data_IF_518508462564
#
_entry.id   IF_518508462564
#
_cell.length_a   1.000
_cell.length_b   1.000
_cell.length_c   1.000
_cell.angle_alpha   90.00
_cell.angle_beta   90.00
_cell.angle_gamma   90.00
#
_symmetry.space_group_name_H-M   'P 1'
#
loop_
_entity.id
_entity.type
_entity.pdbx_description
1 polymer ?
#
# COMPACT_ATOMS: atom_id res chain seq x y z
N UNK A 1 -2.30 -7.51 -13.01
CA UNK A 1 -3.71 -7.17 -13.18
C UNK A 1 -3.87 -6.20 -13.76
N UNK A 2 -4.99 -6.01 -14.39
CA UNK A 2 -4.99 -4.47 -14.91
C UNK A 2 -5.25 -3.23 -13.80
N UNK A 3 -5.34 -2.13 -13.05
CA UNK A 3 -5.68 -1.18 -12.62
C UNK A 3 -7.15 -1.09 -12.67
N UNK A 4 -8.32 -1.62 -13.38
CA UNK A 4 -9.50 -1.60 -13.15
C UNK A 4 -10.28 -2.51 -12.52
N UNK A 5 -9.15 -4.05 -12.73
CA UNK A 5 -9.48 -5.29 -11.66
C UNK A 5 -8.56 -5.14 -10.59
N UNK A 6 -7.98 -4.09 -10.17
CA UNK A 6 -7.57 -4.02 -8.82
C UNK A 6 -8.01 -3.19 -8.14
N UNK A 7 -8.74 -2.46 -8.74
CA UNK A 7 -9.97 -1.33 -8.08
C UNK A 7 -11.07 -2.53 -8.13
N UNK A 8 -11.80 -2.64 -8.69
CA UNK A 8 -12.91 -4.26 -8.52
C UNK A 8 -12.47 -4.65 -7.48
N UNK A 9 -11.48 -5.98 -7.27
CA UNK A 9 -11.66 -6.52 -6.35
C UNK A 9 -11.03 -5.63 -4.66
N UNK A 10 -10.72 -4.87 -4.74
CA UNK A 10 -10.38 -3.68 -3.25
C UNK A 10 -12.11 -3.27 -3.14
N UNK A 11 -12.92 -3.15 -3.86
CA UNK A 11 -14.06 -2.61 -3.63
C UNK A 11 -15.17 -3.81 -2.68
N UNK A 12 -14.96 -5.18 -4.15
CA UNK A 12 -15.54 -6.47 -3.61
C UNK A 12 -15.30 -6.56 -2.15
N UNK A 13 -13.83 -6.97 -1.83
CA UNK A 13 -13.50 -6.89 -0.71
C UNK A 13 -13.42 -5.78 0.36
N UNK A 14 -14.24 -4.94 0.45
CA UNK A 14 -14.11 -3.60 1.19
C UNK A 14 -13.14 -3.11 1.95
N UNK A 15 -11.60 -3.28 1.06
CA UNK A 15 -10.52 -2.57 0.94
C UNK A 15 -10.69 -1.10 0.83
N UNK A 16 -11.59 -0.12 1.64
CA UNK A 16 -11.64 1.17 1.52
C UNK A 16 -10.59 2.08 1.64
N UNK A 17 -10.44 1.40 3.04
CA UNK A 17 -8.41 1.86 3.28
C UNK A 17 -7.29 2.27 2.35
N UNK A 18 -7.39 0.67 1.14
CA UNK A 18 -6.28 0.77 0.40
C UNK A 18 -6.92 1.74 -0.92
N UNK A 19 -8.02 1.60 -1.13
CA UNK A 19 -8.94 2.58 -2.08
C UNK A 19 -8.64 4.12 -2.13
N UNK A 20 -8.88 4.64 -0.70
CA UNK A 20 -8.42 6.37 -0.56
C UNK A 20 -7.07 5.76 -0.69
N UNK A 21 -5.98 5.02 -0.21
CA UNK A 21 -4.37 5.50 -0.38
C UNK A 21 -3.89 5.43 -1.54
N UNK A 22 -4.41 4.39 -2.75
CA UNK A 22 -4.23 4.41 -4.64
C UNK A 22 -5.04 5.65 -4.68
N UNK A 23 -5.80 6.35 -4.73
CA UNK A 23 -6.33 7.68 -5.36
C UNK A 23 -5.48 8.69 -4.23
N UNK A 24 -5.06 8.67 -3.10
CA UNK A 24 -4.19 9.90 -2.94
C UNK A 24 -2.82 10.06 -3.44
N UNK A 25 -2.46 8.19 -3.92
CA UNK A 25 -1.49 8.11 -3.97
C UNK A 25 -1.39 8.77 -5.95
N UNK A 26 -2.28 8.81 -6.82
CA UNK A 26 -2.33 9.34 -8.21
C UNK A 26 -2.65 10.80 -7.83
N UNK A 27 -3.58 11.24 -6.99
CA UNK A 27 -3.65 12.35 -7.07
C UNK A 27 -2.33 13.48 -6.54
N UNK A 28 -1.16 12.56 -6.54
CA UNK A 28 0.32 13.16 -5.67
C UNK A 28 0.06 13.50 -4.41
N UNK A 29 -0.99 12.72 -3.71
CA UNK A 29 -0.86 13.63 -2.25
C UNK A 29 0.14 12.39 -0.92
N UNK A 30 0.91 11.64 -2.01
CA UNK A 30 1.61 10.73 -1.38
C UNK A 30 2.69 10.55 -1.76
N UNK A 31 3.76 11.12 -1.43
CA UNK A 31 5.41 10.63 -1.77
C UNK A 31 5.84 9.58 -1.30
N UNK A 32 5.88 8.83 0.03
CA UNK A 32 6.00 7.69 0.81
C UNK A 32 5.15 7.23 1.64
N UNK A 33 5.53 5.87 1.45
CA UNK A 33 4.32 5.01 2.02
C UNK A 33 5.31 4.00 3.16
N UNK A 34 5.00 3.82 4.37
CA UNK A 34 5.43 2.90 5.45
C UNK A 34 4.77 1.99 5.60
N UNK A 35 5.62 0.68 5.56
CA UNK A 35 4.91 -0.39 5.37
C UNK A 35 5.45 -1.57 5.96
N UNK A 36 5.32 -1.95 7.50
CA UNK A 36 5.83 -3.11 7.92
C UNK A 36 5.83 -4.61 7.00
N UNK A 37 7.15 -4.78 7.32
CA UNK A 37 7.79 -6.04 6.12
C UNK A 37 6.80 -7.10 6.78
N UNK A 38 6.25 -7.50 7.94
CA UNK A 38 5.81 -8.31 8.35
C UNK A 38 4.15 -8.72 7.97
N UNK A 39 3.78 -7.60 8.03
CA UNK A 39 1.99 -7.80 7.84
C UNK A 39 1.75 -7.18 6.15
N UNK A 40 2.25 -6.63 5.49
CA UNK A 40 2.15 -5.81 3.87
C UNK A 40 0.87 -4.93 4.29
N UNK A 41 1.04 -4.86 3.05
CA UNK A 41 -0.40 -3.96 2.54
C UNK A 41 -2.14 -4.68 3.09
N UNK A 42 -2.12 -5.56 2.66
CA UNK A 42 -3.28 -6.74 2.24
C UNK A 42 -2.58 -7.79 2.96
N UNK A 43 -3.77 -8.57 3.42
CA UNK A 43 -3.18 -10.63 3.92
C UNK A 43 -2.86 -10.82 2.21
N UNK A 44 -3.88 -10.51 1.20
CA UNK A 44 -3.87 -11.26 -0.32
C UNK A 44 -2.75 -10.99 -0.81
N UNK A 45 -1.59 -11.83 -0.93
CA UNK A 45 -0.21 -11.19 -1.45
C UNK A 45 -0.39 -11.06 -2.90
N UNK A 46 -1.49 -11.66 -3.13
CA UNK A 46 -1.71 -11.14 -5.25
C UNK A 46 -2.06 -9.73 -5.04
N UNK A 47 -3.04 -9.33 -4.16
CA UNK A 47 -3.67 -7.60 -4.55
C UNK A 47 -2.63 -6.96 -3.45
N UNK A 48 -1.79 -7.49 -2.50
CA UNK A 48 -0.89 -6.37 -1.76
C UNK A 48 0.49 -6.48 -2.91
N UNK A 49 0.53 -7.34 -3.74
CA UNK A 49 2.04 -6.98 -4.83
C UNK A 49 1.51 -5.91 -6.05
N UNK A 50 0.14 -6.44 -6.34
CA UNK A 50 -0.30 -5.68 -7.77
C UNK A 50 -0.33 -4.22 -6.56
N UNK A 51 -0.78 -3.60 -5.64
CA UNK A 51 -1.16 -2.16 -4.89
C UNK A 51 -0.04 -1.42 -4.69
N UNK A 52 1.20 -2.35 -4.04
CA UNK A 52 2.55 -1.43 -4.16
C UNK A 52 3.15 -1.82 -5.33
N UNK A 53 3.14 -2.38 -6.38
CA UNK A 53 3.65 -2.02 -7.68
C UNK A 53 2.99 -0.71 -8.72
N UNK A 54 1.52 -0.40 -8.57
CA UNK A 54 0.96 0.44 -9.08
C UNK A 54 1.47 1.60 -8.29
N UNK A 55 1.29 2.01 -6.96
CA UNK A 55 1.76 2.96 -6.10
C UNK A 55 3.27 3.19 -6.68
N UNK A 56 4.02 2.46 -6.37
CA UNK A 56 5.01 3.08 -6.87
C UNK A 56 5.38 3.24 -8.55
N UNK A 57 4.42 2.78 -9.67
CA UNK A 57 4.61 3.73 -10.88
C UNK A 57 3.70 4.92 -10.90
N UNK A 58 2.86 5.39 -9.63
CA UNK A 58 2.41 6.42 -9.74
C UNK A 58 3.28 7.65 -8.75
N UNK A 59 5.17 6.81 -8.19
CA UNK A 59 6.08 8.14 -7.63
C UNK A 59 5.72 7.54 -6.47
N UNK A 60 5.30 6.74 -5.87
CA UNK A 60 4.96 6.60 -4.46
C UNK A 60 6.54 5.85 -3.67
N UNK A 61 7.50 6.26 -2.71
CA UNK A 61 8.23 5.31 -2.26
C UNK A 61 8.16 4.90 -1.44
N UNK A 62 8.24 3.31 -1.10
CA UNK A 62 7.62 1.89 -0.61
C UNK A 62 8.93 1.99 0.56
N UNK A 63 8.57 2.20 1.69
CA UNK A 63 9.63 2.28 3.02
C UNK A 63 9.12 1.36 3.52
N UNK A 64 10.00 -0.13 3.79
CA UNK A 64 9.44 -1.36 5.04
C UNK A 64 10.40 -0.61 6.16
N UNK A 65 9.40 -0.80 7.23
CA UNK A 65 9.55 -0.68 8.33
C UNK A 65 9.84 -1.76 8.86
N UNK A 66 10.37 -2.31 9.98
CA UNK A 66 10.89 -3.77 11.08
C UNK A 66 10.19 -2.66 12.41
N UNK A 67 9.62 -3.37 12.97
CA UNK A 67 9.07 -3.63 14.41
C UNK A 67 9.96 -3.65 15.16
N UNK A 68 11.25 -4.21 15.04
CA UNK A 68 12.22 -4.10 15.55
C UNK A 68 12.83 -3.09 15.47
N UNK A 69 12.70 -2.06 15.36
CA UNK A 69 13.43 -0.73 15.64
C UNK A 69 13.01 0.03 17.44
N UNK A 70 13.93 -0.25 18.78
CA UNK A 70 13.76 -0.05 19.50
C UNK A 70 13.35 1.33 19.39
N UNK A 71 12.40 1.90 20.34
CA UNK A 71 11.99 2.94 20.49
C UNK A 71 12.73 3.69 21.86
N UNK A 72 14.27 3.76 21.22
CA UNK A 72 15.01 4.32 22.18
C UNK A 72 14.36 5.17 23.39
N UNK A 73 13.84 4.76 24.47
CA UNK A 73 13.16 5.65 25.27
C UNK A 73 14.15 6.99 26.01
N UNK A 74 13.86 7.89 25.69
CA UNK A 74 15.20 9.22 26.00
C UNK A 74 14.45 9.73 27.60
#
# INVERSE_FOLDING_TARGET
MTRQELITELEEKKYTEILELIEDAEKGRIDELELAESLGLLYDTRLNDAVIAYLKEQGVEIIYVNEDTPLEEE
#
